data_IF_316352872887
#
_entry.id   IF_316352872887
#
_cell.length_a   1.000
_cell.length_b   1.000
_cell.length_c   1.000
_cell.angle_alpha   90.00
_cell.angle_beta   90.00
_cell.angle_gamma   90.00
#
_symmetry.space_group_name_H-M   'P 1'
#
loop_
_entity.id
_entity.type
_entity.pdbx_description
1 polymer ?
#
# COMPACT_ATOMS: atom_id res chain seq x y z
N UNK A 1 11.47 -20.73 15.32
CA UNK A 1 10.45 -20.81 14.50
C UNK A 1 11.39 -22.02 13.45
N UNK A 2 10.44 -22.80 13.29
CA UNK A 2 10.33 -23.89 12.09
C UNK A 2 11.16 -23.54 10.65
N UNK A 3 12.43 -23.51 10.33
CA UNK A 3 13.21 -23.24 8.96
C UNK A 3 12.44 -23.15 7.83
N UNK A 4 11.10 -23.96 7.59
CA UNK A 4 10.57 -24.41 7.10
C UNK A 4 9.30 -22.95 6.23
N UNK A 5 9.25 -22.74 8.00
CA UNK A 5 8.22 -21.86 8.03
C UNK A 5 8.76 -20.25 8.23
N UNK A 6 9.98 -19.89 8.35
CA UNK A 6 10.56 -18.69 8.58
C UNK A 6 10.78 -18.37 6.72
N UNK A 7 11.20 -19.45 6.26
CA UNK A 7 11.16 -19.20 4.86
C UNK A 7 10.14 -19.09 3.77
N UNK A 8 8.71 -19.70 4.22
CA UNK A 8 7.40 -19.38 3.76
C UNK A 8 7.38 -17.97 3.84
N UNK A 9 7.32 -17.22 4.96
CA UNK A 9 6.84 -16.22 5.62
C UNK A 9 7.37 -14.90 4.90
N UNK A 10 8.81 -15.28 4.80
CA UNK A 10 9.65 -14.50 4.10
C UNK A 10 9.26 -13.77 2.20
N UNK A 11 9.21 -14.98 1.95
CA UNK A 11 8.58 -15.33 0.46
C UNK A 11 7.49 -14.99 0.24
N UNK A 12 6.54 -14.78 0.77
CA UNK A 12 4.96 -14.37 1.22
C UNK A 12 5.69 -12.64 0.87
N UNK A 13 6.06 -12.12 2.21
CA UNK A 13 6.55 -10.72 2.00
C UNK A 13 7.29 -10.33 1.28
N UNK A 14 7.97 -10.56 0.59
CA UNK A 14 8.93 -10.68 -0.68
C UNK A 14 8.49 -10.52 -2.01
N UNK A 15 6.76 -10.95 -2.13
CA UNK A 15 6.19 -12.31 -3.33
C UNK A 15 5.27 -10.46 -3.00
N UNK A 16 4.68 -9.99 -1.65
CA UNK A 16 3.18 -9.09 -1.83
C UNK A 16 4.49 -7.83 -2.37
N UNK A 17 5.90 -6.93 -1.80
CA UNK A 17 6.14 -6.46 -2.25
C UNK A 17 6.30 -5.89 -3.10
N UNK A 18 7.07 -7.00 -3.98
CA UNK A 18 7.32 -6.87 -5.49
C UNK A 18 6.09 -7.53 -6.51
N UNK A 19 4.55 -7.14 -5.63
CA UNK A 19 3.69 -7.10 -6.27
C UNK A 19 3.34 -9.01 -7.13
N UNK A 20 3.83 -10.09 -6.74
CA UNK A 20 3.94 -11.29 -7.14
C UNK A 20 2.89 -12.02 -6.53
N UNK A 21 1.31 -11.32 -6.21
CA UNK A 21 0.22 -11.52 -5.34
C UNK A 21 -0.27 -12.77 -5.67
N UNK A 22 -0.20 -13.11 -6.90
CA UNK A 22 -0.71 -14.88 -6.87
C UNK A 22 0.14 -15.95 -6.13
N UNK A 23 1.52 -16.04 -6.29
CA UNK A 23 2.31 -16.36 -5.22
C UNK A 23 2.61 -16.18 -3.98
N UNK A 24 2.34 -15.18 -3.78
CA UNK A 24 2.21 -14.65 -2.22
C UNK A 24 0.96 -15.38 -1.23
N UNK A 25 -0.31 -15.54 -2.73
CA UNK A 25 -1.35 -16.17 -2.18
C UNK A 25 -0.98 -17.44 -1.60
N UNK A 26 -0.59 -17.87 -2.65
CA UNK A 26 -0.37 -19.83 -2.66
C UNK A 26 0.48 -20.08 -1.04
N UNK A 27 1.90 -18.72 -1.18
CA UNK A 27 2.61 -19.15 -0.07
C UNK A 27 2.11 -18.76 1.14
N UNK A 28 0.95 -17.97 0.94
CA UNK A 28 -0.02 -17.85 2.40
C UNK A 28 -0.71 -19.31 2.71
N UNK A 29 -1.30 -19.48 2.03
CA UNK A 29 -2.10 -20.81 2.08
C UNK A 29 -1.43 -21.95 2.25
N UNK A 30 0.03 -22.74 1.68
CA UNK A 30 0.41 -23.59 1.74
C UNK A 30 1.39 -23.17 3.43
N UNK A 31 1.60 -21.88 4.10
CA UNK A 31 2.39 -22.17 5.42
C UNK A 31 0.82 -21.88 6.30
N UNK A 32 -0.59 -22.00 5.77
CA UNK A 32 -1.94 -22.06 6.57
C UNK A 32 -2.30 -23.59 6.72
N UNK A 33 -1.58 -24.37 5.36
CA UNK A 33 -1.77 -26.06 5.95
C UNK A 33 -0.73 -26.60 6.55
N UNK A 34 0.04 -26.14 6.56
CA UNK A 34 1.86 -26.35 7.26
C UNK A 34 1.49 -26.03 8.86
N UNK A 35 0.88 -25.39 9.11
CA UNK A 35 0.16 -24.91 10.32
C UNK A 35 -1.09 -24.41 10.52
N UNK A 36 -1.92 -25.33 11.13
CA UNK A 36 -3.17 -25.01 11.16
C UNK A 36 -4.16 -24.43 12.35
N UNK A 37 -3.03 -23.93 13.23
CA UNK A 37 -3.61 -23.48 14.02
C UNK A 37 -2.47 -21.96 14.79
N UNK A 38 -1.41 -21.82 14.03
CA UNK A 38 -1.03 -20.12 14.14
C UNK A 38 -1.75 -19.63 12.94
N UNK A 39 -1.98 -18.43 13.48
CA UNK A 39 -2.63 -17.76 12.77
C UNK A 39 -2.45 -16.45 11.61
N UNK A 40 -0.84 -16.57 11.44
CA UNK A 40 -0.03 -15.48 10.51
C UNK A 40 -0.13 -15.94 9.20
N UNK A 41 -0.21 -17.64 8.87
CA UNK A 41 -0.55 -17.73 7.14
C UNK A 41 -2.08 -17.00 6.64
N UNK A 42 -3.14 -17.27 7.59
CA UNK A 42 -4.02 -16.30 6.76
C UNK A 42 -4.22 -14.97 7.09
N UNK A 43 -3.24 -14.15 8.37
CA UNK A 43 -3.04 -12.69 8.29
C UNK A 43 -1.94 -12.87 7.17
N UNK A 44 -1.48 -13.20 6.85
CA UNK A 44 -0.64 -13.03 5.25
C UNK A 44 -1.30 -12.79 3.84
N UNK A 45 -2.41 -13.86 3.94
CA UNK A 45 -3.08 -13.99 3.05
C UNK A 45 -4.15 -12.76 2.62
N UNK A 46 -4.75 -12.39 4.13
CA UNK A 46 -5.37 -11.26 3.87
C UNK A 46 -4.48 -9.91 3.42
N UNK A 47 -3.14 -9.94 3.74
CA UNK A 47 -2.43 -8.13 3.44
C UNK A 47 -2.41 -9.03 1.93
N UNK A 48 -2.15 -9.91 1.62
CA UNK A 48 -1.38 -9.97 0.46
C UNK A 48 -3.29 -10.08 -0.28
N UNK A 49 -3.71 -10.19 -0.29
CA UNK A 49 -5.48 -9.35 -1.07
C UNK A 49 -5.94 -8.24 -0.87
N UNK A 50 -5.40 -7.55 0.32
CA UNK A 50 -5.80 -6.60 0.08
C UNK A 50 -4.39 -4.98 -0.16
N UNK A 51 -3.64 -5.63 -0.52
CA UNK A 51 -2.48 -4.86 -0.98
C UNK A 51 -2.39 -5.36 -2.17
N UNK A 52 -3.10 -6.14 -3.08
CA UNK A 52 -3.25 -6.92 -4.35
C UNK A 52 -4.49 -5.80 -4.89
N UNK A 53 -5.32 -5.40 -3.71
CA UNK A 53 -6.61 -4.74 -4.12
C UNK A 53 -5.93 -3.13 -3.98
N UNK A 54 -5.49 -2.83 -3.61
CA UNK A 54 -4.89 -1.55 -3.36
C UNK A 54 -3.63 -1.23 -4.78
N UNK A 55 -2.18 -2.26 -5.03
CA UNK A 55 -2.14 -2.25 -6.28
C UNK A 55 -2.89 -1.64 -7.26
N UNK A 56 -3.81 -2.60 -7.34
CA UNK A 56 -5.23 -2.36 -8.77
C UNK A 56 -6.19 -1.12 -8.66
N UNK A 57 -5.89 -0.75 -7.66
CA UNK A 57 -7.02 0.17 -6.72
C UNK A 57 -8.88 0.29 -7.48
N UNK A 58 -8.79 -1.24 -7.12
CA UNK A 58 -9.74 -1.87 -7.66
C UNK A 58 -10.13 -3.04 -6.41
N UNK A 59 -11.42 -3.56 -6.31
CA UNK A 59 -11.59 -4.57 -5.49
C UNK A 59 -12.21 -5.87 -6.07
N UNK A 60 -10.96 -6.52 -6.00
CA UNK A 60 -11.05 -7.79 -7.41
C UNK A 60 -11.63 -9.45 -6.46
N UNK A 61 -11.87 -9.91 -4.87
CA UNK A 61 -12.07 -10.68 -4.39
C UNK A 61 -12.44 -9.99 -2.86
N UNK A 62 -13.41 -9.30 -2.78
CA UNK A 62 -14.38 -8.94 -1.93
C UNK A 62 -14.64 -10.65 -1.08
N UNK A 63 -15.51 -11.57 -0.97
CA UNK A 63 -15.81 -12.48 -0.54
C UNK A 63 -14.39 -13.26 0.08
N UNK A 64 -13.26 -13.35 -0.70
CA UNK A 64 -11.88 -14.13 -0.12
C UNK A 64 -11.39 -13.21 0.89
N UNK A 65 -11.32 -11.68 0.69
CA UNK A 65 -10.98 -10.66 1.83
C UNK A 65 -11.47 -10.98 2.97
N UNK A 66 -12.99 -10.98 2.51
CA UNK A 66 -13.61 -10.85 4.02
C UNK A 66 -13.86 -12.32 4.42
N UNK A 67 -13.51 -13.32 4.14
CA UNK A 67 -13.67 -14.98 4.72
C UNK A 67 -12.25 -15.20 5.30
N UNK A 68 -11.56 -14.54 4.81
CA UNK A 68 -9.65 -14.52 4.65
C UNK A 68 -9.50 -13.71 6.21
N UNK A 69 -10.41 -12.50 6.33
CA UNK A 69 -10.28 -11.96 7.25
C UNK A 69 -10.99 -12.39 8.95
N UNK A 70 -12.40 -13.27 8.56
CA UNK A 70 -13.54 -14.22 9.82
C UNK A 70 -12.11 -15.44 10.24
N UNK A 71 -11.36 -16.17 8.71
CA UNK A 71 -10.60 -17.28 9.78
C UNK A 71 -9.16 -16.46 9.92
N UNK A 72 -8.99 -15.23 9.84
CA UNK A 72 -7.89 -14.92 10.31
C UNK A 72 -8.28 -14.30 12.02
N UNK A 73 -9.02 -14.23 12.46
CA UNK A 73 -9.37 -13.80 14.01
C UNK A 73 -9.80 -14.86 14.47
N UNK A 74 -10.67 -15.81 13.91
CA UNK A 74 -11.11 -17.42 14.23
C UNK A 74 -9.95 -18.05 14.57
N UNK A 75 -8.62 -18.28 13.49
CA UNK A 75 -7.23 -18.89 14.05
C UNK A 75 -6.86 -18.09 15.41
N UNK A 76 -6.95 -16.68 15.51
CA UNK A 76 -6.15 -15.77 16.45
C UNK A 76 -6.69 -16.50 17.55
N UNK A 77 -8.42 -16.52 17.94
CA UNK A 77 -8.59 -16.94 18.99
C UNK A 77 -8.76 -18.08 19.73
N UNK A 78 -8.71 -18.94 18.53
CA UNK A 78 -7.94 -20.59 18.97
C UNK A 78 -7.02 -20.54 19.66
N UNK A 79 -5.91 -19.73 18.98
CA UNK A 79 -4.16 -19.84 19.43
C UNK A 79 -4.38 -19.57 20.48
N UNK A 80 -5.49 -18.08 21.24
CA UNK A 80 -4.89 -17.64 22.26
C UNK A 80 -6.07 -18.41 23.42
N UNK A 81 -6.85 -19.59 23.54
CA UNK A 81 -7.27 -20.18 24.16
C UNK A 81 -6.60 -21.63 24.45
N UNK A 82 -5.42 -21.83 23.46
CA UNK A 82 -4.25 -22.68 24.25
C UNK A 82 -2.96 -22.72 24.52
N UNK A 83 -3.13 -21.28 23.86
CA UNK A 83 -1.64 -20.64 24.22
C UNK A 83 -1.10 -19.46 25.55
N UNK A 84 -2.69 -19.24 25.82
CA UNK A 84 -3.37 -17.73 26.37
C UNK A 84 -2.83 -16.50 25.59
N UNK A 85 -2.90 -15.27 25.61
CA UNK A 85 -3.25 -14.01 25.07
C UNK A 85 -1.46 -13.78 24.63
N UNK A 86 -0.83 -13.59 23.84
CA UNK A 86 0.40 -12.79 23.70
C UNK A 86 0.48 -11.80 22.86
N UNK A 87 1.74 -10.76 22.79
CA UNK A 87 1.69 -10.05 21.95
C UNK A 87 1.55 -10.32 20.94
N UNK A 88 2.12 -11.53 20.41
CA UNK A 88 1.75 -11.74 18.81
C UNK A 88 -0.01 -12.24 18.28
N UNK A 89 -0.41 -12.63 19.00
CA UNK A 89 -1.61 -13.27 18.86
C UNK A 89 -2.72 -11.50 18.86
N UNK A 90 -2.25 -10.56 19.63
CA UNK A 90 -2.76 -9.13 19.27
C UNK A 90 -2.11 -8.51 18.34
N UNK A 91 -0.92 -8.92 17.96
CA UNK A 91 -0.31 -7.77 16.73
C UNK A 91 -1.34 -8.41 15.48
N UNK A 92 -1.31 -10.19 15.47
CA UNK A 92 -2.41 -10.66 14.53
C UNK A 92 -3.61 -9.91 14.16
N UNK A 93 -4.37 -10.28 15.00
CA UNK A 93 -5.71 -9.30 15.32
C UNK A 93 -5.96 -7.97 15.11
N UNK A 94 -4.78 -7.42 15.66
CA UNK A 94 -4.75 -5.95 15.44
C UNK A 94 -4.38 -5.41 14.05
N UNK A 95 -2.98 -6.34 13.12
CA UNK A 95 -3.24 -5.93 11.70
C UNK A 95 -4.54 -6.44 11.08
N UNK A 96 -4.85 -7.46 11.04
CA UNK A 96 -6.13 -7.91 10.47
C UNK A 96 -7.24 -6.75 10.59
N UNK A 97 -7.33 -6.19 11.76
CA UNK A 97 -8.43 -5.42 11.99
C UNK A 97 -8.22 -4.31 11.07
N UNK A 98 -6.77 -3.64 11.27
CA UNK A 98 -6.73 -2.75 10.52
C UNK A 98 -6.48 -2.86 8.82
N UNK A 99 -6.16 -3.72 8.54
CA UNK A 99 -6.50 -3.94 7.06
C UNK A 99 -8.18 -4.24 6.47
N UNK A 100 -8.86 -5.00 7.62
CA UNK A 100 -10.43 -4.57 7.13
C UNK A 100 -10.92 -3.02 7.41
N UNK A 101 -10.42 -2.16 8.29
CA UNK A 101 -10.62 -0.96 8.23
C UNK A 101 -9.96 0.12 6.73
N UNK A 102 -8.93 -0.50 6.50
CA UNK A 102 -8.53 0.09 5.26
C UNK A 102 -9.45 -0.55 4.05
N UNK A 103 -10.23 -1.67 4.00
CA UNK A 103 -10.92 -2.23 2.79
C UNK A 103 -12.07 -1.52 2.82
N UNK A 104 -12.69 -1.04 4.29
CA UNK A 104 -13.96 -0.19 4.02
C UNK A 104 -14.06 1.31 3.91
N UNK A 105 -12.82 1.37 4.26
CA UNK A 105 -12.28 3.03 3.85
C UNK A 105 -12.46 3.80 2.38
N UNK A 106 -11.46 2.48 2.01
CA UNK A 106 -11.63 2.92 -0.11
C UNK A 106 -12.75 2.53 -0.70
N UNK A 107 -13.66 1.97 0.47
CA UNK A 107 -15.31 2.10 0.07
C UNK A 107 -16.01 2.97 0.38
N UNK A 108 -15.67 4.13 0.90
CA UNK A 108 -16.42 5.49 1.18
C UNK A 108 -17.56 4.80 2.76
N UNK A 109 -16.81 3.61 3.14
CA UNK A 109 -17.66 3.24 4.07
C UNK A 109 -17.53 3.35 5.96
N UNK A 110 -16.85 4.98 6.02
CA UNK A 110 -16.21 5.34 7.04
C UNK A 110 -16.67 4.78 8.01
N UNK A 111 -18.16 4.84 8.57
CA UNK A 111 -18.75 4.13 9.98
C UNK A 111 -17.30 2.58 9.92
N UNK A 112 -17.88 2.00 8.85
CA UNK A 112 -17.65 0.47 8.93
C UNK A 112 -16.06 0.38 9.59
N UNK A 113 -15.53 1.18 8.65
CA UNK A 113 -13.99 1.61 8.74
C UNK A 113 -13.37 2.26 10.59
N UNK A 114 -14.11 2.91 10.97
CA UNK A 114 -13.80 3.56 12.10
C UNK A 114 -13.66 2.32 12.85
N UNK A 115 -15.07 1.71 13.00
CA UNK A 115 -14.78 0.37 13.96
C UNK A 115 -13.84 -0.33 14.24
N UNK A 116 -13.77 -1.35 13.18
CA UNK A 116 -12.49 -1.75 13.17
C UNK A 116 -10.97 -1.24 13.15
N UNK A 117 -10.89 -0.20 12.82
CA UNK A 117 -9.78 0.49 12.85
C UNK A 117 -9.53 0.80 14.21
N UNK A 118 -10.06 1.43 14.75
CA UNK A 118 -10.22 1.72 16.60
C UNK A 118 -10.17 0.54 17.16
N UNK A 119 -10.77 -0.72 17.43
CA UNK A 119 -10.27 -1.80 17.56
C UNK A 119 -8.93 -3.01 16.93
N UNK A 120 -8.38 -2.54 16.35
CA UNK A 120 -7.32 -2.65 15.86
C UNK A 120 -6.13 -1.99 16.23
N UNK A 121 -6.08 -0.56 16.39
CA UNK A 121 -5.59 0.72 17.16
C UNK A 121 -5.05 -0.50 18.36
N UNK A 122 -6.33 -0.44 19.09
CA UNK A 122 -6.37 -0.83 20.82
C UNK A 122 -5.13 -2.03 20.78
N UNK A 123 -5.71 -3.19 20.02
CA UNK A 123 -5.11 -4.14 20.01
C UNK A 123 -3.59 -4.21 19.56
N UNK A 124 -3.25 -3.07 19.08
CA UNK A 124 -1.52 -3.42 18.83
C UNK A 124 -1.26 -2.63 19.89
N UNK A 125 -1.66 -1.51 20.26
CA UNK A 125 -1.41 -0.68 21.64
C UNK A 125 -1.27 -1.94 22.67
N UNK A 126 -1.90 -2.82 23.09
CA UNK A 126 -2.07 -3.77 23.70
C UNK A 126 -0.68 -4.85 23.36
N UNK A 127 -0.49 -4.96 22.61
CA UNK A 127 0.33 -6.05 21.73
C UNK A 127 1.65 -4.95 22.73
N UNK A 128 2.10 -4.12 22.25
CA UNK A 128 2.72 -3.41 22.79
C UNK A 128 3.60 -3.25 24.09
N UNK A 129 2.53 -2.99 25.05
CA UNK A 129 2.14 -3.31 26.21
C UNK A 129 2.33 -4.38 26.77
N UNK A 130 1.98 -5.29 26.37
CA UNK A 130 2.35 -6.99 26.70
C UNK A 130 3.55 -7.03 26.39
N UNK A 131 4.51 -7.24 25.64
CA UNK A 131 5.59 -6.85 25.16
C UNK A 131 6.31 -5.81 24.22
N UNK A 132 7.12 -5.08 24.66
CA UNK A 132 7.67 -3.83 24.25
C UNK A 132 8.60 -4.14 23.26
N UNK A 133 9.76 -5.51 23.14
CA UNK A 133 10.67 -6.34 22.06
C UNK A 133 9.92 -6.31 20.77
N UNK A 134 8.68 -6.83 20.66
CA UNK A 134 7.76 -6.74 19.30
C UNK A 134 7.23 -5.20 19.02
N UNK A 135 8.19 -5.06 18.18
CA UNK A 135 7.99 -3.48 17.43
C UNK A 135 7.23 -3.60 16.24
N UNK A 136 6.52 -4.50 15.56
CA UNK A 136 5.71 -4.99 14.16
C UNK A 136 4.42 -4.33 13.90
N UNK A 137 3.98 -3.71 15.93
CA UNK A 137 2.78 -3.06 16.28
C UNK A 137 3.15 -1.18 16.00
N UNK A 138 4.73 -0.99 15.62
CA UNK A 138 4.83 0.25 16.03
C UNK A 138 4.54 0.58 14.16
N UNK A 139 4.66 0.27 13.13
CA UNK A 139 3.97 0.54 11.69
C UNK A 139 2.74 0.49 11.93
N UNK A 140 1.79 0.21 12.21
CA UNK A 140 0.00 0.69 12.35
C UNK A 140 0.12 2.19 13.31
N UNK A 141 0.49 1.81 14.36
CA UNK A 141 0.05 2.81 15.36
C UNK A 141 1.58 3.82 14.78
N UNK A 142 2.55 4.37 14.21
CA UNK A 142 3.28 5.15 13.87
C UNK A 142 2.33 5.75 12.58
N UNK A 143 2.29 4.75 11.55
CA UNK A 143 1.19 5.58 10.55
C UNK A 143 0.13 6.30 11.13
N UNK A 144 -0.74 5.93 12.32
CA UNK A 144 -2.26 6.50 12.29
C UNK A 144 -1.31 7.68 13.19
N UNK A 145 -0.40 7.78 13.66
CA UNK A 145 -0.03 8.82 14.84
C UNK A 145 0.43 9.80 14.00
N UNK A 146 1.10 9.77 12.81
CA UNK A 146 1.66 10.64 11.94
C UNK A 146 -0.07 11.42 11.27
N UNK A 147 -0.69 10.60 10.47
CA UNK A 147 -1.98 10.88 10.47
C UNK A 147 -3.19 11.66 10.78
N UNK A 148 -2.80 11.31 11.89
CA UNK A 148 -3.95 12.37 13.09
C UNK A 148 -3.17 13.53 13.00
N UNK A 149 -1.34 13.53 13.23
CA UNK A 149 -0.86 14.64 13.62
C UNK A 149 -0.91 15.93 11.99
N UNK A 150 -1.08 14.77 10.68
CA UNK A 150 -1.68 15.69 9.63
C UNK A 150 -2.80 15.97 9.69
N UNK A 151 -3.63 15.27 9.93
CA UNK A 151 -5.32 15.69 10.19
C UNK A 151 -5.30 17.45 11.54
N UNK A 152 -4.43 17.33 12.37
CA UNK A 152 -4.49 18.43 13.08
C UNK A 152 -4.10 19.59 12.79
N UNK A 153 -2.68 19.46 11.89
CA UNK A 153 -2.02 20.06 10.97
C UNK A 153 -3.26 21.27 10.25
N UNK A 154 -3.74 20.48 9.34
CA UNK A 154 -4.77 20.96 8.09
C UNK A 154 -5.97 21.91 8.16
N UNK A 155 -6.47 21.12 9.88
CA UNK A 155 -7.60 22.11 10.49
C UNK A 155 -7.21 22.38 11.86
N UNK A 156 -6.13 22.74 12.04
CA UNK A 156 -5.66 23.12 13.34
C UNK A 156 -6.65 24.48 14.35
N UNK A 157 -7.67 24.93 13.26
CA UNK A 157 -8.33 26.01 14.02
C UNK A 157 -9.82 25.12 14.83
N UNK A 158 -9.97 24.46 14.17
CA UNK A 158 -11.21 22.93 15.05
C UNK A 158 -10.19 21.95 15.88
N UNK A 159 -9.15 21.74 15.72
CA UNK A 159 -8.47 20.01 15.86
C UNK A 159 -7.33 20.20 17.01
N UNK A 160 -7.22 21.64 17.47
CA UNK A 160 -5.75 21.59 18.18
C UNK A 160 -5.78 20.87 19.18
N UNK A 161 -6.79 20.72 20.05
CA UNK A 161 -6.90 19.67 21.11
C UNK A 161 -6.76 17.92 20.60
N UNK A 162 -6.88 17.69 19.25
CA UNK A 162 -7.17 16.52 18.73
C UNK A 162 -6.01 15.80 19.16
N UNK A 163 -5.51 14.37 19.66
CA UNK A 163 -4.21 13.79 19.92
C UNK A 163 -3.59 13.48 18.34
N UNK A 164 -2.08 13.94 18.24
CA UNK A 164 -1.37 13.40 17.08
C UNK A 164 0.08 13.80 16.91
N UNK A 165 0.70 13.49 16.66
CA UNK A 165 2.36 13.74 16.35
C UNK A 165 2.80 13.22 14.98
N UNK A 166 3.04 14.06 14.30
CA UNK A 166 4.12 13.36 12.99
C UNK A 166 5.16 13.37 13.51
N UNK A 167 6.03 13.65 14.75
CA UNK A 167 7.48 13.40 14.94
C UNK A 167 7.48 11.90 15.75
N UNK A 168 6.10 11.91 16.86
CA UNK A 168 6.48 10.68 17.35
C UNK A 168 5.76 9.06 16.22
N UNK A 169 4.64 9.30 15.05
CA UNK A 169 4.69 8.50 13.93
C UNK A 169 5.81 8.41 13.50
N UNK A 170 6.44 9.37 12.89
CA UNK A 170 7.51 9.72 12.26
C UNK A 170 8.69 8.12 13.07
N UNK A 171 9.32 8.32 14.57
CA UNK A 171 10.19 7.87 15.03
C UNK A 171 9.46 6.38 15.38
N UNK A 172 8.33 6.32 15.67
CA UNK A 172 7.81 4.51 15.76
C UNK A 172 8.35 3.74 14.62
N UNK A 173 7.81 4.38 13.27
CA UNK A 173 8.11 3.91 11.97
C UNK A 173 9.54 3.48 11.51
N UNK A 174 10.36 4.37 12.34
CA UNK A 174 11.70 4.64 11.89
C UNK A 174 12.71 3.69 13.13
N UNK A 175 11.92 2.50 14.40
CA UNK A 175 11.90 2.39 15.01
C UNK A 175 11.57 0.57 14.14
N UNK A 176 10.10 0.72 13.71
CA UNK A 176 10.05 -0.39 13.04
C UNK A 176 10.53 -0.93 11.85
N UNK A 177 11.14 0.27 10.74
CA UNK A 177 11.87 -0.09 9.33
C UNK A 177 13.17 -1.38 9.86
N UNK A 178 13.94 -1.07 11.19
CA UNK A 178 15.03 -1.35 11.44
C UNK A 178 14.93 -2.62 11.94
N UNK A 179 13.67 -2.91 12.96
CA UNK A 179 13.74 -3.94 14.10
C UNK A 179 12.75 -4.67 13.75
N UNK A 180 11.41 -4.35 13.13
CA UNK A 180 10.51 -5.33 12.93
C UNK A 180 10.69 -6.66 12.19
N UNK A 181 10.01 -7.61 11.99
CA UNK A 181 9.85 -8.94 11.61
C UNK A 181 8.70 -8.85 10.57
N UNK A 182 7.76 -8.76 10.32
CA UNK A 182 6.74 -8.86 9.59
C UNK A 182 6.50 -7.65 8.73
N UNK A 183 6.59 -6.00 9.15
CA UNK A 183 6.11 -5.26 8.82
C UNK A 183 7.21 -3.76 8.62
N UNK A 184 8.89 -4.23 8.66
CA UNK A 184 10.22 -3.40 7.98
C UNK A 184 9.83 -2.56 6.78
N UNK A 185 9.93 -3.54 6.32
CA UNK A 185 9.67 -3.22 4.44
C UNK A 185 8.54 -2.17 4.22
N UNK A 186 7.51 -2.64 4.60
CA UNK A 186 6.10 -1.46 5.30
C UNK A 186 6.57 -0.46 5.71
N UNK A 187 7.27 0.00 6.72
CA UNK A 187 7.60 1.06 7.39
C UNK A 187 8.37 2.07 6.65
N UNK A 188 9.50 0.95 5.66
CA UNK A 188 10.33 1.96 5.23
C UNK A 188 9.79 2.58 3.63
N UNK A 189 8.64 1.88 3.33
CA UNK A 189 7.91 2.41 2.19
C UNK A 189 6.86 3.62 2.71
N UNK A 190 6.39 3.17 3.80
CA UNK A 190 5.77 5.12 4.24
C UNK A 190 6.73 5.95 4.67
N UNK A 191 7.76 5.76 4.86
CA UNK A 191 8.94 6.53 5.62
C UNK A 191 8.93 7.08 4.48
N UNK A 192 9.61 6.11 3.05
CA UNK A 192 9.68 7.30 2.07
C UNK A 192 8.92 8.34 1.43
N UNK A 193 7.29 7.97 1.80
CA UNK A 193 6.33 8.85 1.17
C UNK A 193 5.87 10.05 2.12
N UNK A 194 6.19 9.07 3.80
CA UNK A 194 6.46 10.39 4.56
C UNK A 194 7.40 11.52 4.29
N UNK A 195 8.32 11.09 3.92
CA UNK A 195 9.76 12.16 4.09
C UNK A 195 9.88 12.67 3.00
N UNK A 196 9.05 12.46 1.31
CA UNK A 196 8.71 13.10 0.04
C UNK A 196 7.84 14.41 1.17
N UNK A 197 6.63 13.94 1.81
CA UNK A 197 5.69 14.74 1.82
C UNK A 197 6.87 15.77 2.82
N UNK A 198 7.16 15.51 4.05
CA UNK A 198 7.96 16.48 4.52
C UNK A 198 8.99 17.08 4.18
N UNK A 199 9.65 17.01 2.82
CA UNK A 199 10.02 17.56 2.07
C UNK A 199 11.27 17.05 2.26
N UNK A 200 12.01 16.13 2.91
CA UNK A 200 13.02 15.56 3.54
C UNK A 200 13.74 14.36 2.64
N UNK A 201 14.23 15.53 1.27
CA UNK A 201 14.36 14.65 0.62
C UNK A 201 15.37 13.36 0.37
N UNK A 202 16.45 13.85 0.97
CA UNK A 202 17.75 13.23 0.89
C UNK A 202 17.34 11.66 1.68
N UNK A 203 16.19 11.90 2.95
CA UNK A 203 15.92 10.63 3.58
C UNK A 203 15.15 9.82 2.68
N UNK A 204 14.20 10.45 2.03
CA UNK A 204 13.63 9.82 1.36
C UNK A 204 14.45 9.43 0.48
N UNK A 205 15.05 9.73 -0.49
CA UNK A 205 15.78 9.33 -1.74
C UNK A 205 16.61 7.92 -1.38
N UNK A 206 17.38 8.46 0.10
CA UNK A 206 17.98 7.06 0.52
C UNK A 206 17.15 5.87 0.56
N UNK A 207 15.93 6.02 0.63
CA UNK A 207 15.21 4.76 1.21
C UNK A 207 14.61 4.22 0.09
N UNK A 208 14.38 5.21 -0.97
CA UNK A 208 13.64 5.03 -2.04
C UNK A 208 14.52 3.83 -3.14
N UNK A 209 16.01 4.61 -3.01
CA UNK A 209 17.02 3.52 -3.53
C UNK A 209 17.37 2.37 -3.06
N UNK A 210 17.44 2.53 -1.69
CA UNK A 210 17.18 0.50 -1.32
C UNK A 210 16.42 0.13 -1.57
N UNK A 211 15.24 0.34 -1.27
CA UNK A 211 13.88 -0.37 -2.02
C UNK A 211 14.21 -0.63 -3.56
N UNK A 212 14.30 0.19 -4.01
CA UNK A 212 14.59 0.18 -5.34
C UNK A 212 15.90 -1.37 -6.03
N UNK A 213 16.68 -1.30 -5.16
CA UNK A 213 17.93 -1.94 -5.65
C UNK A 213 17.46 -3.70 -4.79
N UNK A 214 16.26 -3.27 -3.71
CA UNK A 214 15.82 -4.71 -3.10
C UNK A 214 15.00 -5.35 -4.04
N UNK A 215 14.35 -4.65 -4.66
CA UNK A 215 12.90 -4.61 -5.71
C UNK A 215 12.26 -4.33 -6.50
N UNK A 216 13.29 -4.00 -7.89
CA UNK A 216 13.55 -3.26 -8.72
C UNK A 216 12.29 -3.32 -9.42
N UNK A 217 11.17 -4.51 -9.00
CA UNK A 217 10.30 -4.52 -10.22
C UNK A 217 8.78 -4.32 -9.30
N UNK A 218 9.08 -4.04 -8.04
CA UNK A 218 7.87 -3.09 -7.31
C UNK A 218 7.29 -2.08 -7.71
N UNK A 219 5.76 -2.28 -8.08
CA UNK A 219 5.10 -1.16 -8.14
C UNK A 219 4.91 -0.41 -7.19
N UNK A 220 4.72 -0.55 -5.77
CA UNK A 220 4.86 0.58 -4.64
C UNK A 220 6.23 1.40 -5.09
N UNK A 221 7.21 0.48 -4.76
CA UNK A 221 8.62 1.36 -5.24
C UNK A 221 8.48 2.23 -5.81
N UNK A 222 8.45 1.85 -7.22
CA UNK A 222 8.10 3.09 -8.54
C UNK A 222 6.84 4.01 -8.18
N UNK A 223 5.80 3.62 -7.36
CA UNK A 223 5.13 5.33 -7.02
C UNK A 223 5.55 6.33 -6.08
N UNK A 224 6.84 5.76 -5.19
CA UNK A 224 6.89 6.16 -4.63
C UNK A 224 8.39 7.05 -5.05
N UNK A 225 9.03 6.29 -5.84
CA UNK A 225 10.06 7.13 -6.98
C UNK A 225 8.89 8.29 -7.79
N UNK A 226 8.06 7.93 -8.33
CA UNK A 226 7.13 8.97 -9.30
C UNK A 226 7.04 10.12 -8.59
N UNK A 227 6.20 9.74 -7.22
CA UNK A 227 5.93 10.99 -6.67
C UNK A 227 6.82 12.06 -5.95
N UNK A 228 8.37 11.43 -5.93
CA UNK A 228 9.46 11.82 -5.17
C UNK A 228 10.31 12.49 -6.04
N UNK A 229 10.05 12.18 -7.53
CA UNK A 229 10.51 13.04 -8.86
C UNK A 229 9.72 14.51 -9.27
N UNK A 230 8.28 14.24 -8.96
CA UNK A 230 7.27 15.22 -9.28
C UNK A 230 6.87 16.31 -8.36
N UNK A 231 6.83 15.86 -7.02
CA UNK A 231 8.01 16.68 -5.10
C UNK A 231 8.88 17.37 -5.61
N UNK A 232 9.76 16.87 -6.66
CA UNK A 232 11.03 17.89 -6.97
C UNK A 232 10.90 19.02 -7.78
N UNK A 233 10.07 18.64 -8.54
CA UNK A 233 9.40 19.08 -10.32
C UNK A 233 10.99 18.33 -11.43
N UNK A 234 11.26 17.35 -11.14
CA UNK A 234 12.01 16.56 -11.66
C UNK A 234 11.41 15.71 -12.96
N UNK A 235 9.95 16.60 -13.69
CA UNK A 235 9.08 16.27 -14.43
C UNK A 235 9.35 14.64 -15.49
N UNK A 236 10.92 15.22 -16.19
CA UNK A 236 11.07 13.91 -17.16
C UNK A 236 11.24 12.86 -16.31
N UNK A 237 12.29 13.09 -15.37
CA UNK A 237 11.96 11.80 -14.36
C UNK A 237 11.04 11.12 -14.14
N UNK A 238 10.14 11.78 -13.43
CA UNK A 238 8.87 11.54 -13.61
C UNK A 238 7.77 10.63 -14.81
N UNK A 239 8.33 11.29 -15.39
CA UNK A 239 7.59 10.99 -17.13
C UNK A 239 8.20 9.33 -17.05
N UNK A 240 9.86 9.10 -17.16
CA UNK A 240 10.00 7.90 -17.41
C UNK A 240 9.45 7.06 -16.24
N UNK A 241 9.78 7.35 -14.89
CA UNK A 241 8.91 6.20 -14.30
C UNK A 241 7.49 5.70 -14.54
N UNK A 242 6.94 6.81 -15.04
CA UNK A 242 5.38 6.59 -15.09
C UNK A 242 4.86 5.73 -16.62
N UNK A 243 5.99 5.57 -17.09
CA UNK A 243 6.48 4.48 -18.33
C UNK A 243 6.37 3.20 -18.00
N UNK A 244 7.54 3.50 -16.93
CA UNK A 244 7.67 2.08 -16.40
C UNK A 244 6.56 1.39 -15.36
N UNK A 245 6.06 2.26 -15.30
CA UNK A 245 4.72 1.67 -14.11
C UNK A 245 3.50 0.94 -15.04
N UNK A 246 3.45 1.77 -15.97
CA UNK A 246 2.66 1.14 -17.24
C UNK A 246 2.70 -0.41 -18.02
N UNK A 247 4.04 0.04 -18.09
CA UNK A 247 4.80 -1.14 -18.54
C UNK A 247 4.57 -2.26 -17.54
N UNK A 248 4.46 -2.06 -17.06
CA UNK A 248 4.04 -3.59 -15.33
C UNK A 248 2.97 -3.58 -15.64
N UNK A 249 2.52 -2.30 -15.57
CA UNK A 249 0.73 -2.91 -15.55
C UNK A 249 0.25 -3.31 -16.95
N UNK A 250 0.62 -3.32 -17.90
CA UNK A 250 0.70 -3.76 -19.36
C UNK A 250 0.27 -5.43 -18.97
N UNK A 251 1.08 -6.21 -18.16
CA UNK A 251 1.65 -7.42 -17.89
C UNK A 251 0.43 -8.02 -17.28
N UNK A 252 -0.57 -6.98 -16.50
CA UNK A 252 -1.21 -7.80 -15.20
C UNK A 252 -2.94 -7.40 -16.23
N UNK A 253 -3.57 -9.09 -15.61
CA UNK A 253 -4.73 -9.08 -16.40
C UNK A 253 -5.94 -8.13 -15.52
N UNK A 254 -5.46 -7.43 -14.64
CA UNK A 254 -6.23 -6.44 -13.85
C UNK A 254 -5.35 -4.98 -14.29
N UNK A 255 -4.39 -4.87 -14.98
CA UNK A 255 -3.80 -3.70 -15.13
C UNK A 255 -4.39 -2.80 -15.78
N UNK A 256 -5.23 -3.21 -16.86
CA UNK A 256 -5.92 -1.85 -17.54
C UNK A 256 -5.85 -0.45 -17.51
N UNK A 257 -7.03 -0.19 -16.09
CA UNK A 257 -7.21 0.97 -15.50
C UNK A 257 -5.79 1.65 -15.08
N UNK A 258 -4.53 0.96 -14.38
CA UNK A 258 -3.59 1.34 -14.12
C UNK A 258 -2.75 2.07 -15.11
N UNK A 259 -2.62 1.04 -16.36
CA UNK A 259 -2.10 1.63 -17.42
C UNK A 259 -2.74 3.17 -18.06
N UNK A 260 -3.95 3.43 -18.49
CA UNK A 260 -4.10 4.07 -18.45
C UNK A 260 -4.29 5.58 -17.54
N UNK A 261 -4.27 5.60 -15.90
CA UNK A 261 -4.15 6.51 -14.74
C UNK A 261 -2.59 6.78 -14.77
N UNK A 262 -1.87 5.77 -14.71
CA UNK A 262 0.04 5.94 -14.97
C UNK A 262 -0.27 6.52 -16.33
N UNK A 263 -0.40 6.18 -17.44
CA UNK A 263 -0.27 6.91 -18.82
C UNK A 263 -0.65 8.63 -18.90
N UNK A 264 -1.92 8.77 -18.18
CA UNK A 264 -2.28 10.53 -17.70
C UNK A 264 -0.91 10.61 -16.85
N UNK A 265 -0.78 10.39 -16.14
CA UNK A 265 0.19 10.82 -15.17
C UNK A 265 1.06 11.42 -15.85
N UNK A 266 1.94 9.78 -16.79
CA UNK A 266 3.28 10.73 -18.06
C UNK A 266 2.81 11.74 -18.61
N UNK A 267 1.50 11.88 -19.38
CA UNK A 267 0.91 12.93 -20.03
C UNK A 267 1.19 14.50 -19.04
N UNK A 268 0.88 14.55 -17.89
CA UNK A 268 0.94 15.50 -17.27
C UNK A 268 2.25 15.89 -16.64
N UNK A 269 3.56 14.92 -16.79
CA UNK A 269 4.59 15.07 -16.01
C UNK A 269 5.58 15.86 -17.58
N UNK A 270 5.00 15.42 -18.53
CA UNK A 270 5.76 15.62 -19.65
C UNK A 270 4.99 17.16 -20.58
N UNK A 271 3.88 17.61 -19.89
CA UNK A 271 3.15 18.68 -19.95
C UNK A 271 4.10 19.73 -19.27
N UNK A 272 4.08 19.63 -17.65
CA UNK A 272 4.69 20.16 -16.90
C UNK A 272 6.62 20.49 -17.05
N UNK A 273 6.76 19.23 -18.11
CA UNK A 273 8.22 19.56 -18.38
C UNK A 273 8.36 20.27 -19.46
N UNK A 274 7.21 21.12 -20.37
CA UNK A 274 7.68 21.88 -21.78
C UNK A 274 7.62 20.67 -22.82
N UNK A 275 7.45 19.15 -22.99
CA UNK A 275 7.48 18.36 -23.77
C UNK A 275 6.03 18.00 -24.22
N UNK A 276 5.36 19.26 -24.82
CA UNK A 276 3.82 18.98 -25.46
C UNK A 276 4.34 17.79 -26.59
N UNK A 277 5.12 17.84 -27.87
CA UNK A 277 5.34 16.53 -28.46
C UNK A 277 5.12 15.13 -28.20
N UNK A 278 6.02 14.96 -27.21
CA UNK A 278 6.17 13.55 -26.69
C UNK A 278 4.54 13.60 -25.69
N UNK A 279 4.26 14.73 -24.92
CA UNK A 279 2.63 14.25 -24.11
C UNK A 279 1.59 13.77 -25.08
N UNK A 280 2.09 14.23 -26.66
CA UNK A 280 0.63 14.61 -27.46
C UNK A 280 1.02 12.88 -27.90
N UNK A 281 2.53 12.01 -28.53
CA UNK A 281 2.37 10.94 -28.83
C UNK A 281 2.31 9.98 -27.85
N UNK A 282 2.53 10.11 -26.10
CA UNK A 282 1.67 9.01 -25.13
C UNK A 282 0.13 9.25 -25.25
N UNK A 283 -0.62 10.52 -25.28
CA UNK A 283 -1.57 10.22 -25.16
C UNK A 283 -2.42 9.75 -26.50
N UNK A 284 -1.91 9.49 -27.91
CA UNK A 284 -2.14 8.87 -28.52
C UNK A 284 -2.17 7.77 -28.49
N UNK A 285 -1.02 6.82 -28.23
CA UNK A 285 -0.61 5.82 -27.62
C UNK A 285 -1.92 5.31 -26.65
N UNK A 286 -2.09 6.17 -25.91
CA UNK A 286 -3.42 5.86 -24.72
C UNK A 286 -4.26 5.53 -25.15
N UNK A 287 -4.75 6.61 -26.12
CA UNK A 287 -6.33 6.28 -27.02
C UNK A 287 -6.57 5.28 -27.43
N UNK A 288 -5.63 4.30 -28.03
CA UNK A 288 -5.36 3.24 -28.76
C UNK A 288 -5.45 2.10 -28.31
N UNK A 289 -5.46 2.15 -26.70
CA UNK A 289 -5.60 1.43 -26.18
C UNK A 289 -6.99 0.76 -25.78
N UNK A 290 -7.68 -0.23 -26.48
CA UNK A 290 -9.07 -0.96 -26.72
C UNK A 290 -10.14 0.09 -25.82
N UNK A 291 -10.57 0.92 -26.02
CA UNK A 291 -11.92 1.22 -24.84
C UNK A 291 -12.62 0.60 -24.28
N UNK A 292 -13.29 0.16 -23.17
CA UNK A 292 -14.25 -0.56 -22.31
C UNK A 292 -15.54 -0.27 -23.02
N UNK A 293 -16.23 -1.38 -23.23
CA UNK A 293 -17.70 -1.06 -23.16
C UNK A 293 -18.64 0.02 -22.19
N UNK A 294 -19.57 0.35 -22.82
CA UNK A 294 -20.08 1.17 -21.54
C UNK A 294 -20.43 0.74 -20.56
N UNK A 295 -20.05 1.11 -19.27
CA UNK A 295 -20.74 0.50 -18.01
C UNK A 295 -19.63 -0.41 -17.42
N UNK A 296 -18.06 -0.22 -18.26
CA UNK A 296 -16.90 -1.09 -17.37
C UNK A 296 -16.13 0.02 -16.59
N UNK A 297 -15.61 -0.54 -15.63
CA UNK A 297 -14.91 0.53 -14.69
C UNK A 297 -13.36 1.67 -14.97
N UNK A 298 -13.08 1.50 -16.37
CA UNK A 298 -12.18 1.81 -17.08
C UNK A 298 -12.78 2.89 -18.34
N UNK A 299 -14.34 2.69 -17.90
CA UNK A 299 -14.69 3.86 -19.06
C UNK A 299 -14.60 5.80 -19.38
N UNK A 300 -14.57 5.71 -17.88
CA UNK A 300 -14.78 7.39 -17.52
C UNK A 300 -13.15 7.72 -17.81
N UNK A 301 -11.68 6.95 -17.06
CA UNK A 301 -10.67 7.04 -17.92
C UNK A 301 -9.99 7.18 -18.84
N UNK A 302 -11.02 6.17 -19.58
CA UNK A 302 -10.71 6.33 -21.27
C UNK A 302 -11.22 7.61 -22.01
N UNK A 303 -12.46 8.09 -21.67
CA UNK A 303 -13.36 9.34 -22.30
C UNK A 303 -12.34 10.48 -21.62
N UNK A 304 -11.52 10.27 -20.54
CA UNK A 304 -10.50 11.59 -19.69
C UNK A 304 -9.87 11.12 -20.96
N UNK A 305 -8.60 10.59 -21.36
CA UNK A 305 -7.50 10.25 -21.95
C UNK A 305 -8.17 10.73 -23.44
N UNK A 306 -8.92 10.76 -23.79
CA UNK A 306 -9.57 11.22 -25.29
C UNK A 306 -9.28 13.11 -24.82
N UNK A 307 -10.38 13.46 -23.94
CA UNK A 307 -10.69 14.76 -23.77
C UNK A 307 -9.01 15.70 -23.70
N UNK A 308 -8.07 14.49 -23.12
CA UNK A 308 -6.87 15.19 -23.12
C UNK A 308 -6.20 15.75 -24.29
N UNK A 309 -6.43 14.14 -25.14
CA UNK A 309 -5.92 14.03 -26.61
C UNK A 309 -6.25 15.14 -27.46
N UNK A 310 -7.32 15.05 -27.25
CA UNK A 310 -7.77 16.79 -28.21
C UNK A 310 -7.39 17.58 -27.47
N UNK A 311 -7.34 17.96 -26.65
CA UNK A 311 -7.09 19.38 -25.87
C UNK A 311 -5.58 19.29 -26.28
N UNK A 312 -4.84 18.32 -26.20
CA UNK A 312 -2.82 18.59 -26.47
C UNK A 312 -2.91 18.78 -28.08
N UNK A 313 -3.97 18.54 -28.58
CA UNK A 313 -3.77 18.34 -30.35
C UNK A 313 -4.29 19.44 -31.05
N UNK A 314 -5.39 20.38 -30.30
CA UNK A 314 -5.95 21.24 -30.74
C UNK A 314 -5.08 22.67 -30.06
N UNK A 315 -4.35 22.65 -29.30
CA UNK A 315 -3.85 23.81 -28.45
C UNK A 315 -2.06 23.67 -29.05
N UNK A 316 -1.43 22.70 -29.59
CA UNK A 316 -0.24 22.80 -30.70
C UNK A 316 0.02 23.74 -32.04
#
# INVERSE_FOLDING_TARGET
MDSSRAALTDRVIDDVIDCKFTRAIAAAESLSRVDTIDPLGPLLHLLALGLRDLDFDLFLDSTAFLETYATTLARTQNYERNNGRTSYSLTVAGIANAAHASYYLRRDRYFAAIGSGLEGMKKLESARKLDSTNVDPNFFLGAYEYARGELRKKLWMVLFWYPGSRSRGIARLNVCMREAQLTATGAKMALADIYVKEKEFAKAWSIIQELYREHPRSRFVMWSQAKYHEERKEFVRAAEVYARLAASYEQEHHGRYNVLVTRMKQVEALEQAGNAGAAVKVAQEAVKVNCPAEGEPCREMCDEMGDLFRRLNDGG
#
